data_IF_563965279913
#
_entry.id   IF_563965279913
#
_cell.length_a   1.000
_cell.length_b   1.000
_cell.length_c   1.000
_cell.angle_alpha   90.00
_cell.angle_beta   90.00
_cell.angle_gamma   90.00
#
_symmetry.space_group_name_H-M   'P 1'
#
loop_
_entity.id
_entity.type
_entity.pdbx_description
1 polymer ?
#
# COMPACT_ATOMS: atom_id res chain seq x y z
N UNK A 1 15.35 -10.84 3.32
CA UNK A 1 14.27 -10.18 3.98
C UNK A 1 14.23 -10.82 5.25
N UNK A 2 14.22 -9.23 6.48
CA UNK A 2 14.24 -9.68 8.03
C UNK A 2 12.36 -9.29 7.66
N UNK A 3 12.33 -10.13 9.13
CA UNK A 3 10.97 -10.32 9.37
C UNK A 3 10.36 -8.79 9.76
N UNK A 4 9.08 -8.52 9.15
CA UNK A 4 8.47 -7.13 9.43
C UNK A 4 8.07 -7.60 11.10
N UNK A 5 8.06 -8.41 11.97
CA UNK A 5 7.59 -8.44 13.64
C UNK A 5 8.29 -7.42 14.26
N UNK A 6 9.73 -7.08 13.54
CA UNK A 6 10.39 -6.38 14.42
C UNK A 6 10.32 -4.70 14.14
N UNK A 7 9.56 -4.30 13.37
CA UNK A 7 8.51 -3.12 13.25
C UNK A 7 7.17 -2.91 13.94
N UNK A 8 6.72 -3.86 14.50
CA UNK A 8 5.37 -4.07 14.73
C UNK A 8 5.23 -3.81 15.87
N UNK A 9 4.11 -3.22 16.22
CA UNK A 9 3.24 -2.78 17.42
C UNK A 9 2.95 -1.20 18.20
N UNK A 10 2.98 -0.80 17.13
CA UNK A 10 2.14 1.21 16.77
C UNK A 10 0.87 1.06 16.71
N UNK A 11 0.46 2.36 15.96
CA UNK A 11 -0.73 2.24 15.58
C UNK A 11 -1.50 1.98 14.10
N UNK A 12 -0.28 2.55 13.78
CA UNK A 12 0.41 2.54 11.97
C UNK A 12 1.55 1.80 11.45
N UNK A 13 1.61 0.29 11.95
CA UNK A 13 2.93 -0.05 11.50
C UNK A 13 3.62 0.00 10.48
N UNK A 14 3.01 0.20 9.17
CA UNK A 14 3.25 -0.47 8.00
C UNK A 14 3.02 0.71 7.26
N UNK A 15 3.23 1.77 6.06
CA UNK A 15 3.14 2.23 4.94
C UNK A 15 3.65 1.71 4.11
N UNK A 16 2.99 1.07 2.97
CA UNK A 16 3.14 0.56 1.72
C UNK A 16 3.18 2.04 0.47
N UNK A 17 4.09 2.32 0.03
CA UNK A 17 4.53 3.29 -1.38
C UNK A 17 4.30 2.44 -2.80
N UNK A 18 3.50 2.40 -3.72
CA UNK A 18 3.23 1.66 -4.35
C UNK A 18 2.79 2.32 -6.00
N UNK A 19 3.24 1.68 -6.73
CA UNK A 19 3.01 2.09 -8.18
C UNK A 19 3.63 1.00 -9.38
N UNK A 20 3.27 1.36 -10.58
CA UNK A 20 2.91 0.74 -11.99
C UNK A 20 4.65 0.25 -12.19
N UNK A 21 4.26 -0.96 -12.08
CA UNK A 21 5.84 -1.43 -12.92
C UNK A 21 5.97 -0.88 -14.36
N UNK A 22 5.02 -1.12 -15.29
CA UNK A 22 5.30 -1.00 -16.51
C UNK A 22 3.81 -0.35 -16.81
N UNK A 23 3.72 -0.03 -17.84
CA UNK A 23 2.63 0.66 -18.68
C UNK A 23 2.68 2.12 -18.71
N UNK A 24 1.35 2.84 -19.15
CA UNK A 24 0.83 3.98 -18.96
C UNK A 24 0.18 4.38 -17.57
N UNK A 25 0.67 5.67 -16.62
CA UNK A 25 0.42 5.82 -15.43
C UNK A 25 -1.12 6.17 -15.82
N UNK A 26 -2.47 5.62 -15.08
CA UNK A 26 -3.69 6.39 -15.05
C UNK A 26 -4.34 5.93 -13.37
N UNK A 27 -3.83 7.28 -12.64
CA UNK A 27 -4.67 7.27 -11.42
C UNK A 27 -5.95 6.66 -11.03
N UNK A 28 -6.76 6.49 -11.56
CA UNK A 28 -8.25 6.13 -11.48
C UNK A 28 -7.76 4.43 -11.89
N UNK A 29 -7.57 4.40 -12.75
CA UNK A 29 -7.26 2.61 -12.85
C UNK A 29 -6.28 2.00 -12.27
N UNK A 30 -5.60 2.73 -12.11
CA UNK A 30 -4.35 2.09 -10.84
C UNK A 30 -4.62 2.07 -10.04
N UNK A 31 -5.49 2.76 -9.32
CA UNK A 31 -6.00 2.50 -7.94
C UNK A 31 -6.83 1.72 -7.75
N UNK A 32 -8.48 1.78 -8.63
CA UNK A 32 -9.42 0.72 -8.49
C UNK A 32 -8.95 -0.43 -8.65
N UNK A 33 -7.77 -0.95 -9.60
CA UNK A 33 -6.80 -2.25 -9.51
C UNK A 33 -6.18 -2.48 -8.14
N UNK A 34 -5.52 -1.56 -7.65
CA UNK A 34 -4.83 -1.66 -6.31
C UNK A 34 -5.54 -2.25 -5.41
N UNK A 35 -6.89 -1.43 -5.55
CA UNK A 35 -7.68 -1.37 -4.74
C UNK A 35 -8.48 -2.81 -3.98
N UNK A 36 -8.96 -3.18 -5.51
CA UNK A 36 -9.49 -4.40 -6.25
C UNK A 36 -8.42 -6.08 -5.36
N UNK A 37 -6.93 -6.08 -6.11
CA UNK A 37 -5.98 -6.64 -5.25
C UNK A 37 -5.96 -7.00 -3.89
N UNK A 38 -5.89 -5.63 -3.61
CA UNK A 38 -6.18 -5.79 -2.04
C UNK A 38 -7.12 -6.34 -1.29
N UNK A 39 -8.98 -5.68 -1.91
CA UNK A 39 -9.92 -6.60 -1.33
C UNK A 39 -9.60 -8.06 -1.59
N UNK A 40 -9.07 -9.18 -2.12
CA UNK A 40 -8.81 -10.23 -3.01
C UNK A 40 -8.26 -11.12 -1.93
N UNK A 41 -6.80 -10.10 -1.45
CA UNK A 41 -5.59 -10.67 -0.67
C UNK A 41 -6.53 -10.87 0.73
N UNK A 42 -7.48 -9.67 1.23
CA UNK A 42 -7.42 -9.90 2.34
C UNK A 42 -9.37 -10.68 2.84
N UNK A 43 -9.80 -10.98 1.11
CA UNK A 43 -10.80 -12.14 0.70
C UNK A 43 -12.01 -11.41 1.41
N UNK A 44 -12.13 -9.81 1.27
CA UNK A 44 -12.99 -8.81 1.84
C UNK A 44 -13.84 -8.07 0.52
N UNK A 45 -14.88 -7.84 0.08
CA UNK A 45 -15.78 -7.69 -0.44
C UNK A 45 -15.33 -5.76 -0.36
N UNK A 46 -14.95 -4.99 -0.97
CA UNK A 46 -14.80 -3.17 -0.82
C UNK A 46 -15.69 -2.88 -1.61
N UNK A 47 -16.99 -3.34 -2.31
CA UNK A 47 -17.78 -2.71 -3.56
C UNK A 47 -18.83 -2.07 -3.49
N UNK A 48 -18.71 -1.35 -1.81
CA UNK A 48 -19.35 -0.34 -1.14
C UNK A 48 -18.66 0.37 -0.73
N UNK A 49 -16.90 0.58 -0.86
CA UNK A 49 -15.90 1.51 -0.58
C UNK A 49 -15.25 1.95 -1.79
N UNK A 50 -16.11 2.86 -2.64
CA UNK A 50 -15.14 3.55 -3.77
C UNK A 50 -14.24 4.77 -3.81
N UNK A 51 -13.52 4.91 -5.27
CA UNK A 51 -12.61 5.97 -5.13
C UNK A 51 -13.69 7.15 -4.73
N UNK A 52 -13.10 7.86 -3.59
CA UNK A 52 -13.48 9.52 -3.98
C UNK A 52 -12.62 10.74 -4.22
N UNK A 53 -12.77 11.14 -4.89
CA UNK A 53 -11.85 12.88 -6.18
C UNK A 53 -11.23 13.24 -4.37
N UNK A 54 -9.53 13.39 -4.55
CA UNK A 54 -9.17 14.13 -3.64
C UNK A 54 -8.39 15.17 -4.24
N UNK A 55 -8.25 16.38 -4.93
CA UNK A 55 -8.23 17.09 -5.80
C UNK A 55 -8.25 16.84 -6.76
N UNK A 56 -7.12 17.52 -7.75
CA UNK A 56 -7.65 17.41 -9.21
C UNK A 56 -7.77 16.02 -9.98
N UNK A 57 -6.29 15.46 -9.12
CA UNK A 57 -6.33 13.93 -9.95
C UNK A 57 -5.83 12.95 -9.51
N UNK A 58 -6.11 13.26 -7.59
CA UNK A 58 -5.66 12.27 -6.91
C UNK A 58 -7.42 11.58 -6.22
N UNK A 59 -7.14 10.10 -5.60
CA UNK A 59 -8.03 9.61 -5.37
C UNK A 59 -8.33 8.86 -4.27
N UNK A 60 -8.99 8.68 -3.24
CA UNK A 60 -8.66 8.11 -1.70
C UNK A 60 -9.85 7.29 -1.53
N UNK A 61 -9.54 5.71 -1.29
CA UNK A 61 -10.37 4.95 -0.85
C UNK A 61 -10.15 4.54 0.86
N UNK A 62 -11.17 4.42 0.64
CA UNK A 62 -11.07 3.80 2.58
C UNK A 62 -12.06 2.62 2.95
N UNK A 63 -11.68 1.59 3.91
CA UNK A 63 -12.54 0.80 4.22
C UNK A 63 -12.56 0.23 5.61
N UNK A 64 -13.42 0.64 6.52
CA UNK A 64 -13.12 0.15 7.97
C UNK A 64 -14.30 -0.72 8.14
N UNK A 65 -14.17 -1.58 9.23
CA UNK A 65 -14.82 -2.73 9.64
C UNK A 65 -14.64 -3.37 10.92
N UNK A 66 -14.99 -4.33 11.61
CA UNK A 66 -14.69 -4.99 12.85
C UNK A 66 -12.94 -5.61 12.60
N UNK A 67 -12.40 -6.20 11.47
CA UNK A 67 -11.34 -7.11 11.25
C UNK A 67 -10.12 -5.96 10.36
N UNK A 68 -11.03 -4.83 10.09
CA UNK A 68 -9.68 -3.97 9.11
C UNK A 68 -10.06 -2.66 9.01
N UNK A 69 -8.73 -1.84 9.31
CA UNK A 69 -9.01 -0.30 8.71
C UNK A 69 -8.27 -0.46 7.87
N UNK A 70 -8.19 0.19 6.43
CA UNK A 70 -7.83 0.12 4.97
C UNK A 70 -7.88 1.05 4.61
N UNK A 71 -6.80 2.37 4.01
CA UNK A 71 -6.81 3.43 3.17
C UNK A 71 -5.83 3.23 2.38
N UNK A 72 -6.38 3.91 0.95
CA UNK A 72 -5.37 4.07 -0.14
C UNK A 72 -5.90 5.41 -0.81
N UNK A 73 -4.39 5.95 -0.64
CA UNK A 73 -4.52 7.72 -1.82
C UNK A 73 -3.53 7.09 -2.72
N UNK A 74 -4.10 7.52 -3.81
CA UNK A 74 -3.35 7.76 -5.06
C UNK A 74 -3.05 8.83 -6.03
N UNK A 75 -2.03 9.58 -6.19
CA UNK A 75 -1.88 10.99 -7.31
C UNK A 75 -1.15 10.82 -7.94
N UNK A 76 -0.45 11.56 -9.14
CA UNK A 76 -0.29 11.44 -10.11
C UNK A 76 1.78 11.17 -9.68
N UNK A 77 2.05 11.25 -8.62
CA UNK A 77 2.96 11.61 -7.88
C UNK A 77 3.79 13.63 -8.21
N UNK A 78 4.41 13.28 -7.95
CA UNK A 78 5.70 14.70 -7.73
C UNK A 78 6.54 14.66 -8.77
N UNK A 79 6.78 15.36 -10.16
CA UNK A 79 7.98 15.29 -10.49
C UNK A 79 9.27 15.07 -9.64
N UNK A 80 10.16 14.72 -9.58
CA UNK A 80 11.83 15.21 -8.67
C UNK A 80 11.72 14.48 -7.45
N UNK A 81 10.08 14.18 -6.96
CA UNK A 81 10.13 13.83 -5.52
C UNK A 81 10.90 12.16 -5.54
N UNK A 82 11.68 11.62 -4.07
CA UNK A 82 11.81 10.47 -4.18
C UNK A 82 11.20 9.33 -4.27
N UNK A 83 9.64 9.40 -4.18
CA UNK A 83 8.59 8.23 -4.66
C UNK A 83 7.50 8.11 -5.68
N UNK A 84 8.22 9.11 -6.81
CA UNK A 84 7.70 9.56 -8.18
C UNK A 84 7.17 8.40 -8.36
N UNK A 85 8.36 7.15 -8.21
CA UNK A 85 7.86 5.90 -9.17
C UNK A 85 6.76 5.22 -8.38
N UNK A 86 6.62 5.72 -7.36
CA UNK A 86 5.41 4.87 -6.35
C UNK A 86 4.80 5.70 -5.86
N UNK A 87 3.60 6.52 -6.24
CA UNK A 87 2.86 7.77 -5.90
C UNK A 87 1.71 7.24 -4.73
N UNK A 88 1.52 6.07 -5.02
CA UNK A 88 0.32 5.83 -4.56
C UNK A 88 0.24 5.27 -2.68
N UNK A 89 -0.16 5.41 -1.99
CA UNK A 89 -0.08 5.32 -0.45
C UNK A 89 -0.84 4.27 0.31
N UNK A 90 -1.10 3.54 1.03
CA UNK A 90 -1.40 2.52 0.89
C UNK A 90 -1.01 1.74 2.68
N UNK A 91 -2.12 1.93 3.61
CA UNK A 91 -2.04 1.28 4.69
C UNK A 91 -3.20 0.53 4.69
N UNK A 92 -2.89 -1.17 5.55
CA UNK A 92 -3.72 -2.33 6.02
C UNK A 92 -3.46 -2.25 7.55
N UNK A 93 -4.37 -1.81 7.90
CA UNK A 93 -4.65 -2.37 9.64
C UNK A 93 -5.69 -3.23 10.15
N UNK A 94 -4.83 -4.36 10.78
CA UNK A 94 -6.13 -5.67 11.20
C UNK A 94 -6.07 -4.97 12.84
N UNK A 95 -7.25 -5.47 13.14
CA UNK A 95 -8.20 -4.67 14.59
C UNK A 95 -8.18 -6.25 15.12
N UNK A 96 -7.85 -7.21 14.94
CA UNK A 96 -7.93 -8.64 15.54
C UNK A 96 -6.63 -8.59 16.51
N UNK A 97 -7.35 -9.52 17.55
CA UNK A 97 -6.53 -10.16 18.56
C UNK A 97 -5.12 -11.20 18.35
N UNK A 98 -5.95 -11.63 17.46
CA UNK A 98 -5.46 -13.13 16.75
C UNK A 98 -4.34 -12.81 15.71
N UNK A 99 -4.13 -11.52 14.92
CA UNK A 99 -3.62 -11.62 13.54
C UNK A 99 -2.73 -10.05 13.78
N UNK A 100 -2.02 -10.19 14.06
CA UNK A 100 -0.57 -8.85 14.21
C UNK A 100 -0.65 -8.32 12.79
N UNK A 101 -0.49 -7.20 12.79
CA UNK A 101 -0.74 -6.27 11.66
C UNK A 101 0.67 -6.54 10.84
N UNK A 102 1.84 -6.44 11.42
CA UNK A 102 3.13 -7.28 10.64
C UNK A 102 3.11 -8.24 9.88
N UNK A 103 1.89 -9.55 10.32
CA UNK A 103 2.11 -10.55 9.34
C UNK A 103 1.09 -10.28 8.51
N UNK A 104 0.48 -9.34 8.88
CA UNK A 104 -0.94 -8.66 7.48
C UNK A 104 0.63 -8.80 6.01
N UNK A 105 0.83 -7.36 7.12
CA UNK A 105 2.24 -6.59 5.56
C UNK A 105 3.14 -7.26 4.91
N UNK A 106 3.22 -8.30 5.65
CA UNK A 106 4.60 -8.81 5.40
C UNK A 106 4.08 -10.44 4.19
N UNK A 107 2.50 -10.51 4.35
CA UNK A 107 1.99 -11.82 3.33
C UNK A 107 1.67 -10.71 2.04
N UNK A 108 0.95 -9.33 2.55
CA UNK A 108 0.37 -8.51 1.82
C UNK A 108 1.45 -8.21 0.51
N UNK A 109 2.64 -7.66 1.35
CA UNK A 109 3.84 -6.93 0.31
C UNK A 109 4.50 -8.62 -0.86
N UNK A 110 4.51 -9.37 -0.28
CA UNK A 110 4.98 -10.67 -1.05
C UNK A 110 3.58 -11.15 -1.79
N UNK A 111 2.33 -10.98 -1.40
CA UNK A 111 1.40 -11.39 -2.68
C UNK A 111 1.32 -10.14 -3.50
N UNK A 112 1.27 -8.76 -3.25
CA UNK A 112 0.98 -7.97 -4.54
C UNK A 112 2.75 -7.61 -5.18
N UNK A 113 3.94 -8.00 -4.61
CA UNK A 113 5.35 -8.56 -5.39
C UNK A 113 5.29 -9.75 -6.41
N UNK A 114 4.02 -10.56 -5.88
CA UNK A 114 4.44 -11.98 -6.52
C UNK A 114 3.21 -11.64 -7.73
N UNK A 115 2.50 -10.42 -7.92
CA UNK A 115 1.70 -10.27 -8.90
C UNK A 115 2.75 -9.37 -9.95
N UNK A 116 3.74 -9.27 -10.03
CA UNK A 116 4.70 -8.88 -10.54
C UNK A 116 4.58 -7.19 -11.89
N UNK A 117 3.16 -6.62 -11.26
CA UNK A 117 2.57 -5.40 -11.79
C UNK A 117 3.07 -4.21 -10.91
N UNK A 118 3.40 -4.42 -9.87
CA UNK A 118 3.52 -3.09 -8.92
C UNK A 118 5.55 -3.11 -9.12
N UNK A 119 5.40 -1.87 -8.22
CA UNK A 119 6.64 -1.31 -7.75
C UNK A 119 6.12 -1.19 -6.19
N UNK A 120 7.33 -1.33 -5.40
CA UNK A 120 6.98 -1.35 -3.75
C UNK A 120 8.13 -1.06 -2.97
N UNK A 121 7.15 -0.20 -2.01
CA UNK A 121 8.51 0.24 -0.74
C UNK A 121 7.37 0.25 0.38
N UNK A 122 8.12 -0.64 1.38
CA UNK A 122 7.47 -0.92 2.68
C UNK A 122 8.06 0.37 3.52
N UNK A 123 7.22 0.78 4.39
CA UNK A 123 8.21 1.93 5.13
C UNK A 123 7.65 1.29 6.84
N UNK A 124 7.88 1.41 7.79
CA UNK A 124 7.72 1.33 9.37
C UNK A 124 7.48 2.91 9.94
N UNK A 125 6.63 2.82 10.88
CA UNK A 125 5.97 4.22 11.37
C UNK A 125 6.64 5.30 11.31
N UNK A 126 8.05 5.32 11.34
CA UNK A 126 9.13 6.56 11.78
C UNK A 126 9.55 6.52 9.99
N UNK A 127 9.11 6.04 9.38
CA UNK A 127 9.21 6.14 7.89
C UNK A 127 10.72 5.71 7.08
N UNK A 128 11.20 5.23 7.87
CA UNK A 128 12.37 4.18 7.74
C UNK A 128 11.85 2.94 6.44
N UNK A 129 12.72 2.95 5.31
CA UNK A 129 12.07 1.73 4.84
C UNK A 129 12.80 0.09 5.19
N UNK A 130 11.94 -0.50 4.94
CA UNK A 130 12.13 -1.90 5.66
C UNK A 130 12.49 -2.90 4.46
N UNK A 131 11.60 -2.75 3.28
CA UNK A 131 11.42 -3.58 1.72
C UNK A 131 11.67 -3.14 0.70
N UNK A 132 12.01 -3.43 -0.03
CA UNK A 132 11.14 -2.89 -1.41
C UNK A 132 11.68 -3.87 -2.62
N UNK A 133 10.66 -3.57 -3.58
CA UNK A 133 10.58 -5.13 -4.71
C UNK A 133 12.08 -4.23 -6.20
N UNK A 134 11.90 -3.30 -5.82
CA UNK A 134 13.06 -2.39 -6.93
C UNK A 134 14.20 -1.71 -6.27
N UNK A 135 15.16 -1.66 -7.38
CA UNK A 135 16.03 -0.58 -6.43
C UNK A 135 15.77 1.25 -5.94
N UNK A 136 15.61 1.21 -4.87
CA UNK A 136 15.59 2.91 -4.36
C UNK A 136 17.08 3.41 -4.20
N UNK A 137 17.92 3.10 -4.56
CA UNK A 137 19.69 3.52 -4.50
C UNK A 137 19.53 3.84 -3.01
N UNK A 138 20.91 4.06 -2.40
CA UNK A 138 21.54 4.51 -1.62
C UNK A 138 21.27 5.88 -0.92
N UNK A 139 20.77 6.20 -1.15
CA UNK A 139 20.44 8.11 -0.80
C UNK A 139 19.05 8.23 -0.30
N UNK A 140 18.44 6.94 0.50
CA UNK A 140 17.55 6.79 1.45
C UNK A 140 17.31 6.79 3.10
#
# INVERSE_FOLDING_TARGET
MESFEQYGGGKRDFEFRVGLAEGAWNSAEFGDRLWADVGDFLGVSFANSHAEPSGPDGYLYGFDDDAWLVSLFVDDGEPGWPLEKVPAMLTVWSRSDSLETWQVAERLYAHLAGLGRYLLIVFEEAGMPIASNFDIGDDW
#
